data_IF_933488513572
#
_entry.id   IF_933488513572
#
_cell.length_a   1.000
_cell.length_b   1.000
_cell.length_c   1.000
_cell.angle_alpha   90.00
_cell.angle_beta   90.00
_cell.angle_gamma   90.00
#
_symmetry.space_group_name_H-M   'P 1'
#
loop_
_entity.id
_entity.type
_entity.pdbx_description
1 polymer ?
#
# COMPACT_ATOMS: atom_id res chain seq x y z
N UNK A 1 25.71 -13.59 -18.14
CA UNK A 1 24.05 -13.41 -18.17
C UNK A 1 24.27 -13.90 -16.44
N UNK A 2 24.09 -12.63 -15.69
CA UNK A 2 23.66 -12.60 -14.68
C UNK A 2 22.23 -12.43 -14.44
N UNK A 3 21.42 -13.68 -13.66
CA UNK A 3 20.11 -13.57 -13.66
C UNK A 3 19.92 -13.32 -12.13
N UNK A 4 19.74 -11.56 -11.80
CA UNK A 4 19.32 -11.18 -10.74
C UNK A 4 17.93 -12.08 -10.08
N UNK A 5 17.70 -12.76 -9.34
CA UNK A 5 16.29 -13.69 -8.93
C UNK A 5 15.72 -12.62 -8.21
N UNK A 6 14.48 -13.04 -8.50
CA UNK A 6 13.43 -12.35 -8.77
C UNK A 6 12.95 -12.17 -6.67
N UNK A 7 12.96 -11.15 -5.89
CA UNK A 7 13.13 -11.42 -4.85
C UNK A 7 11.62 -10.57 -4.21
N UNK A 8 10.30 -11.70 -4.22
CA UNK A 8 8.99 -11.34 -3.88
C UNK A 8 8.68 -10.41 -2.57
N UNK A 9 9.31 -10.14 -1.70
CA UNK A 9 9.71 -9.18 -0.69
C UNK A 9 9.92 -7.45 -1.08
N UNK A 10 9.74 -6.58 -2.41
CA UNK A 10 9.80 -5.44 -2.47
C UNK A 10 8.56 -4.39 -2.16
N UNK A 11 8.40 -4.31 -0.57
CA UNK A 11 7.01 -3.68 0.15
C UNK A 11 6.93 -2.06 -1.16
N UNK A 12 5.83 -2.13 -1.23
CA UNK A 12 5.73 -1.03 -2.76
C UNK A 12 5.93 0.49 -1.52
N UNK A 13 6.72 1.11 -1.56
CA UNK A 13 7.38 2.44 -1.15
C UNK A 13 6.59 3.30 -1.55
N UNK A 14 5.86 4.43 -0.97
CA UNK A 14 5.38 5.25 -1.41
C UNK A 14 6.20 6.00 -2.68
N UNK A 15 7.39 5.94 -2.79
CA UNK A 15 8.31 7.03 -3.51
C UNK A 15 8.65 5.51 -4.88
N UNK A 16 8.13 4.34 -4.73
CA UNK A 16 7.97 4.04 -6.00
C UNK A 16 6.88 3.96 -6.78
N UNK A 17 5.55 3.80 -6.26
CA UNK A 17 4.49 4.20 -6.29
C UNK A 17 4.50 5.81 -7.18
N UNK A 18 4.85 6.96 -6.72
CA UNK A 18 5.32 8.25 -7.08
C UNK A 18 6.26 7.95 -8.59
N UNK A 19 7.17 6.91 -8.68
CA UNK A 19 7.48 6.82 -9.75
C UNK A 19 6.79 6.26 -10.84
N UNK A 20 6.28 5.24 -10.15
CA UNK A 20 5.41 4.23 -11.52
C UNK A 20 4.06 4.97 -11.75
N UNK A 21 3.75 6.20 -11.46
CA UNK A 21 2.69 7.20 -11.82
C UNK A 21 3.47 8.00 -12.40
N UNK A 22 4.67 8.39 -12.55
CA UNK A 22 4.94 9.14 -13.69
C UNK A 22 5.91 8.62 -14.57
N UNK A 23 6.24 7.57 -14.73
CA UNK A 23 7.02 6.39 -15.02
C UNK A 23 5.62 6.00 -16.50
N UNK A 24 4.67 5.70 -16.02
CA UNK A 24 3.00 4.82 -16.52
C UNK A 24 2.44 6.81 -17.46
N UNK A 25 2.50 8.17 -17.11
CA UNK A 25 1.79 9.01 -17.20
C UNK A 25 2.70 9.51 -18.60
N UNK A 26 4.09 9.70 -18.19
CA UNK A 26 5.06 10.35 -19.57
C UNK A 26 5.19 8.87 -20.60
N UNK A 27 5.11 7.94 -20.54
CA UNK A 27 4.62 6.66 -21.63
C UNK A 27 3.39 6.73 -22.83
N UNK A 28 2.44 7.21 -21.42
CA UNK A 28 0.63 7.97 -22.13
C UNK A 28 0.95 8.57 -22.73
N UNK A 29 1.46 9.80 -22.63
CA UNK A 29 1.51 11.06 -23.05
C UNK A 29 2.54 11.72 -24.25
N UNK A 30 3.34 11.37 -23.48
CA UNK A 30 4.57 11.68 -24.37
C UNK A 30 5.34 10.73 -25.32
N UNK A 31 5.18 9.34 -24.94
CA UNK A 31 5.52 8.13 -25.88
C UNK A 31 7.18 8.04 -25.00
N UNK A 32 7.91 8.54 -24.22
CA UNK A 32 9.56 8.67 -23.92
C UNK A 32 9.19 9.08 -22.87
N UNK A 33 10.38 8.00 -21.75
CA UNK A 33 10.67 8.25 -20.54
C UNK A 33 12.05 9.20 -20.08
N UNK A 34 11.89 9.80 -19.11
CA UNK A 34 13.12 10.39 -18.81
C UNK A 34 14.07 9.27 -17.64
N UNK A 35 15.48 8.99 -17.69
CA UNK A 35 16.76 8.69 -16.95
C UNK A 35 16.58 8.58 -15.51
N UNK A 36 15.82 9.74 -15.08
CA UNK A 36 15.81 9.95 -13.74
C UNK A 36 14.22 8.92 -12.70
N UNK A 37 13.34 8.90 -13.90
CA UNK A 37 12.41 8.32 -13.51
C UNK A 37 12.29 6.53 -13.84
N UNK A 38 12.73 6.25 -14.94
CA UNK A 38 12.93 4.75 -14.98
C UNK A 38 12.63 3.80 -14.27
N UNK A 39 11.82 2.73 -14.97
CA UNK A 39 12.03 1.86 -13.16
C UNK A 39 13.25 0.77 -14.10
N UNK A 40 14.02 0.11 -13.04
CA UNK A 40 14.68 -0.58 -13.25
C UNK A 40 14.42 -2.04 -13.54
N UNK A 41 13.02 -2.30 -13.68
CA UNK A 41 12.84 -3.73 -13.80
C UNK A 41 12.10 -3.41 -15.09
N UNK A 42 11.64 -4.74 -16.45
CA UNK A 42 11.68 -5.02 -17.43
C UNK A 42 9.79 -4.58 -17.38
N UNK A 43 9.32 -3.60 -18.07
CA UNK A 43 7.97 -3.26 -18.54
C UNK A 43 7.01 -3.92 -19.67
N UNK A 44 5.74 -4.27 -19.82
CA UNK A 44 5.09 -4.88 -21.54
C UNK A 44 5.62 -3.93 -22.26
N UNK A 45 5.84 -2.30 -22.25
CA UNK A 45 6.13 -1.55 -23.30
C UNK A 45 7.63 -1.89 -23.72
N UNK A 46 8.79 -2.85 -23.06
CA UNK A 46 10.36 -3.35 -23.91
C UNK A 46 9.70 -4.43 -24.56
N UNK A 47 8.54 -4.83 -24.45
CA UNK A 47 8.09 -6.34 -25.32
C UNK A 47 7.55 -6.09 -27.08
N UNK A 48 7.24 -4.66 -26.94
CA UNK A 48 6.86 -4.29 -28.35
C UNK A 48 7.73 -4.28 -29.19
N UNK A 49 7.05 -4.25 -31.00
CA UNK A 49 8.10 -4.86 -32.13
C UNK A 49 8.77 -3.51 -32.44
N UNK A 50 8.45 -1.81 -31.80
CA UNK A 50 8.91 -0.99 -31.93
C UNK A 50 10.45 -0.82 -30.72
N UNK A 51 10.30 -2.07 -29.91
CA UNK A 51 10.89 -2.08 -28.66
C UNK A 51 12.19 -1.59 -28.27
N UNK A 52 12.24 -0.55 -28.34
CA UNK A 52 13.46 0.25 -26.72
C UNK A 52 13.03 1.04 -26.29
N UNK A 53 12.99 1.66 -24.82
CA UNK A 53 12.83 2.52 -24.44
C UNK A 53 13.49 3.60 -24.81
N UNK A 54 12.42 4.92 -25.51
CA UNK A 54 12.88 6.10 -26.02
C UNK A 54 13.08 6.34 -24.56
N UNK A 55 14.56 7.50 -24.51
CA UNK A 55 15.18 8.23 -23.52
C UNK A 55 15.02 9.77 -24.02
N UNK A 56 14.62 10.73 -23.62
CA UNK A 56 13.80 12.01 -23.91
C UNK A 56 14.44 13.09 -23.31
N UNK A 57 15.33 12.96 -22.32
CA UNK A 57 16.04 13.92 -21.41
C UNK A 57 16.42 15.08 -22.05
N UNK A 58 16.79 14.94 -22.91
CA UNK A 58 17.44 16.85 -23.06
C UNK A 58 16.40 16.80 -24.76
N UNK A 59 15.16 16.48 -24.78
CA UNK A 59 14.25 17.15 -25.80
C UNK A 59 13.24 18.14 -25.10
N UNK A 60 13.37 19.15 -25.82
CA UNK A 60 13.01 20.46 -26.10
C UNK A 60 11.20 19.84 -25.44
N UNK A 61 10.82 19.18 -26.23
CA UNK A 61 8.80 18.91 -26.82
C UNK A 61 8.65 17.95 -25.55
N UNK A 62 9.87 17.18 -24.85
CA UNK A 62 9.68 16.62 -23.65
C UNK A 62 9.40 17.19 -22.67
N UNK A 63 10.02 18.36 -22.14
CA UNK A 63 9.76 19.04 -21.26
C UNK A 63 8.28 20.16 -21.17
N UNK A 64 7.77 20.39 -22.32
CA UNK A 64 6.58 20.98 -22.85
C UNK A 64 5.59 20.10 -22.12
N UNK A 65 5.36 18.53 -22.56
CA UNK A 65 4.43 17.44 -22.23
C UNK A 65 5.03 17.02 -21.08
N UNK A 66 5.77 17.30 -20.06
CA UNK A 66 6.25 16.98 -18.99
C UNK A 66 5.17 18.06 -18.05
N UNK A 67 5.02 18.98 -17.98
CA UNK A 67 4.15 20.08 -17.37
C UNK A 67 3.00 19.40 -17.15
N UNK A 68 2.50 18.77 -18.72
CA UNK A 68 1.24 18.11 -18.35
C UNK A 68 0.58 16.82 -17.93
N UNK A 69 2.26 16.06 -17.64
CA UNK A 69 2.22 14.69 -16.93
C UNK A 69 2.41 15.12 -15.73
N UNK A 70 2.48 16.20 -14.88
CA UNK A 70 2.89 16.48 -13.45
C UNK A 70 1.37 16.34 -12.97
N UNK A 71 0.28 16.71 -13.82
CA UNK A 71 -1.08 17.20 -13.32
C UNK A 71 -1.66 15.60 -13.53
N UNK A 72 -1.24 14.89 -14.39
CA UNK A 72 -1.67 13.51 -14.46
C UNK A 72 -0.87 12.49 -13.31
N UNK A 73 0.05 12.80 -12.88
CA UNK A 73 0.71 11.90 -11.81
C UNK A 73 0.49 12.47 -10.64
N UNK A 74 -0.38 13.78 -10.27
CA UNK A 74 -0.89 14.39 -8.91
C UNK A 74 -1.75 13.04 -8.71
N UNK A 75 -2.78 13.03 -10.26
CA UNK A 75 -4.58 12.24 -9.80
C UNK A 75 -4.24 11.10 -9.82
N UNK A 76 -3.05 10.57 -10.20
CA UNK A 76 -2.79 8.87 -9.95
C UNK A 76 -1.99 8.95 -8.51
N UNK A 77 -1.47 9.28 -8.07
CA UNK A 77 -0.88 9.72 -6.37
C UNK A 77 -2.08 9.73 -5.73
N UNK A 78 -3.13 10.52 -5.96
CA UNK A 78 -4.26 10.50 -5.46
C UNK A 78 -5.20 9.48 -4.97
N UNK A 79 -5.29 9.04 -6.09
CA UNK A 79 -6.17 7.98 -6.52
C UNK A 79 -5.68 6.20 -5.63
N UNK A 80 -4.66 6.61 -6.22
CA UNK A 80 -3.75 5.17 -6.27
C UNK A 80 -2.45 4.69 -5.30
N UNK A 81 -2.13 5.47 -5.05
CA UNK A 81 -0.94 5.75 -3.75
C UNK A 81 -1.53 5.56 -2.41
N UNK A 82 -1.98 4.68 -1.73
CA UNK A 82 -1.72 4.95 -0.42
C UNK A 82 -0.62 4.94 0.35
N UNK A 83 -0.69 5.84 1.39
CA UNK A 83 0.58 5.57 2.75
C UNK A 83 0.85 3.87 3.21
N UNK A 84 2.50 3.66 3.10
CA UNK A 84 2.84 2.32 3.90
C UNK A 84 2.33 2.37 5.04
N UNK A 85 1.93 1.10 5.33
CA UNK A 85 1.53 0.81 7.03
C UNK A 85 3.18 1.04 7.18
N UNK A 86 4.08 0.12 7.05
CA UNK A 86 5.74 0.35 7.13
C UNK A 86 6.67 1.10 6.49
N UNK A 87 7.09 1.32 7.36
CA UNK A 87 8.64 2.86 7.39
C UNK A 87 9.55 2.25 7.97
N UNK A 88 10.92 2.35 7.58
CA UNK A 88 11.78 2.31 8.84
C UNK A 88 12.72 4.02 7.85
N UNK A 89 12.35 4.17 9.09
CA UNK A 89 13.41 5.99 9.06
C UNK A 89 14.79 5.88 9.76
N UNK A 90 15.59 6.34 9.06
CA UNK A 90 16.77 6.59 9.51
C UNK A 90 17.48 7.98 9.92
N UNK A 91 17.51 8.08 10.68
CA UNK A 91 17.71 9.27 11.65
C UNK A 91 19.91 9.38 11.31
N UNK A 92 19.78 10.55 10.49
CA UNK A 92 21.47 10.84 9.56
C UNK A 92 22.04 11.47 10.20
N UNK A 93 23.45 11.34 11.08
CA UNK A 93 24.60 12.53 11.76
C UNK A 93 25.49 12.45 10.97
N UNK A 94 25.98 13.61 10.34
CA UNK A 94 27.08 13.42 9.46
C UNK A 94 28.05 14.48 9.72
N UNK A 95 29.52 13.52 10.17
CA UNK A 95 30.68 14.16 10.74
C UNK A 95 31.55 14.63 9.68
N UNK A 96 32.12 15.31 9.24
CA UNK A 96 33.27 15.32 8.19
C UNK A 96 34.81 15.48 8.84
N UNK A 97 35.49 14.82 8.49
CA UNK A 97 36.91 14.87 9.29
C UNK A 97 37.65 15.21 8.05
N UNK A 98 39.17 15.68 8.10
CA UNK A 98 40.29 15.67 6.81
C UNK A 98 40.92 14.60 6.67
N UNK A 99 40.53 13.82 5.53
CA UNK A 99 41.50 12.64 4.83
C UNK A 99 41.56 12.66 3.73
N UNK A 100 43.32 12.37 3.86
CA UNK A 100 44.34 11.48 4.57
C UNK A 100 44.96 12.16 5.07
N UNK A 101 45.58 11.65 6.16
CA UNK A 101 46.35 12.60 7.66
C UNK A 101 47.49 12.45 6.36
N UNK A 102 48.60 13.51 6.61
CA UNK A 102 49.91 13.77 5.68
C UNK A 102 50.90 12.61 6.78
N UNK A 103 50.80 12.31 7.82
CA UNK A 103 51.87 11.46 8.31
C UNK A 103 51.37 10.27 7.84
N UNK A 104 50.35 9.80 8.01
CA UNK A 104 50.47 8.23 7.81
C UNK A 104 49.86 8.02 6.39
N UNK A 105 49.69 8.81 5.36
CA UNK A 105 49.74 8.58 4.43
C UNK A 105 50.38 7.83 3.14
N UNK A 106 51.69 7.20 3.32
CA UNK A 106 52.28 6.76 2.84
C UNK A 106 52.05 4.92 3.27
N UNK A 107 51.74 4.56 4.61
CA UNK A 107 51.55 3.54 5.19
C UNK A 107 49.86 3.29 4.39
N UNK A 108 48.73 4.56 4.36
CA UNK A 108 47.72 4.03 4.08
C UNK A 108 47.46 4.05 2.33
N UNK A 109 48.80 4.60 1.61
CA UNK A 109 48.56 4.58 0.09
C UNK A 109 48.82 2.72 0.03
N UNK A 110 49.67 1.74 0.51
CA UNK A 110 49.70 0.46 0.01
C UNK A 110 48.60 0.08 0.31
N UNK A 111 47.83 0.34 1.53
CA UNK A 111 46.61 -0.72 1.10
C UNK A 111 45.55 -0.20 -0.36
N UNK A 112 45.35 0.93 -0.58
CA UNK A 112 44.77 1.23 -1.74
C UNK A 112 45.55 0.74 -3.16
N UNK A 113 46.59 -0.28 -3.20
CA UNK A 113 47.28 0.10 -4.45
C UNK A 113 46.97 -0.21 -5.58
N UNK A 114 45.24 -0.64 -5.59
CA UNK A 114 44.38 -0.66 -6.71
C UNK A 114 43.86 0.41 -7.59
N UNK A 115 43.90 1.55 -7.17
CA UNK A 115 44.20 3.16 -7.33
C UNK A 115 45.04 3.85 -7.57
N UNK A 116 45.69 3.99 -8.90
CA UNK A 116 46.78 4.94 -9.11
C UNK A 116 46.73 6.24 -8.14
N UNK A 117 47.17 6.54 -7.39
CA UNK A 117 46.99 7.45 -6.61
C UNK A 117 48.55 8.45 -6.10
N UNK A 118 49.36 8.69 -6.67
CA UNK A 118 50.66 9.52 -6.81
C UNK A 118 50.97 10.02 -5.87
N UNK A 119 50.18 11.19 -5.24
CA UNK A 119 50.65 12.10 -4.49
C UNK A 119 49.57 12.31 -3.35
N UNK A 120 49.88 13.04 -2.43
CA UNK A 120 48.89 13.26 -1.01
C UNK A 120 47.81 14.11 -1.40
N UNK A 121 48.28 15.41 -2.53
CA UNK A 121 47.49 16.49 -2.65
C UNK A 121 46.42 15.66 -3.96
N UNK A 122 46.57 14.89 -4.30
CA UNK A 122 45.69 13.96 -5.60
C UNK A 122 44.80 13.16 -4.84
N UNK A 123 45.55 12.54 -3.37
CA UNK A 123 44.59 11.83 -2.92
C UNK A 123 43.75 12.55 -1.55
N UNK A 124 43.94 13.94 -1.95
CA UNK A 124 42.94 14.50 -0.74
C UNK A 124 41.81 15.23 -1.71
N UNK A 125 42.28 15.65 -3.08
CA UNK A 125 41.08 16.07 -3.93
C UNK A 125 39.86 15.19 -4.42
N UNK A 126 41.00 13.76 -4.55
CA UNK A 126 39.82 12.86 -5.58
C UNK A 126 39.10 11.90 -4.83
N UNK A 127 39.74 11.39 -3.34
CA UNK A 127 39.30 10.87 -2.44
C UNK A 127 38.30 10.61 -1.50
N UNK A 128 37.27 10.27 -1.01
CA UNK A 128 36.29 10.41 -0.11
C UNK A 128 36.39 9.18 0.80
N UNK A 129 36.66 8.85 2.07
CA UNK A 129 36.12 8.04 2.65
C UNK A 129 35.23 8.11 3.56
N UNK A 130 34.13 6.93 3.10
CA UNK A 130 32.71 7.09 3.95
C UNK A 130 32.28 6.35 4.84
N UNK A 131 32.34 6.11 5.79
CA UNK A 131 32.17 5.38 7.31
C UNK A 131 30.91 5.51 7.87
N UNK A 132 29.69 4.48 7.22
CA UNK A 132 28.28 3.90 7.88
C UNK A 132 28.57 3.48 9.15
N UNK A 133 28.08 3.80 10.39
CA UNK A 133 28.31 3.59 11.97
C UNK A 133 26.53 3.61 12.62
N UNK A 134 25.94 3.02 12.85
CA UNK A 134 25.22 2.81 14.21
C UNK A 134 25.29 3.53 15.04
N UNK A 135 25.28 4.77 15.48
CA UNK A 135 25.45 5.36 16.69
C UNK A 135 25.10 4.87 18.30
N UNK A 136 23.76 4.13 17.95
CA UNK A 136 23.80 3.45 19.34
C UNK A 136 23.49 1.80 18.59
N UNK A 137 22.44 1.14 19.51
CA UNK A 137 22.65 -0.34 19.53
C UNK A 137 20.84 -0.51 19.28
N UNK A 138 20.14 0.38 19.50
CA UNK A 138 18.81 1.07 20.05
C UNK A 138 17.72 1.17 18.82
N UNK A 139 17.20 -0.07 18.62
CA UNK A 139 16.04 0.37 17.67
C UNK A 139 14.61 0.86 17.76
N UNK A 140 14.24 2.00 17.91
CA UNK A 140 12.96 2.32 17.90
C UNK A 140 11.95 2.14 16.88
N UNK A 141 10.97 1.55 17.90
CA UNK A 141 9.64 1.24 17.01
C UNK A 141 8.71 1.74 17.64
N UNK A 142 7.51 2.50 16.37
CA UNK A 142 6.20 2.60 16.52
C UNK A 142 5.26 2.11 16.03
N UNK A 143 4.14 1.34 16.61
CA UNK A 143 3.33 0.77 16.49
C UNK A 143 1.92 1.48 16.86
N UNK A 144 0.93 1.32 15.27
CA UNK A 144 -0.05 1.87 15.67
C UNK A 144 -0.87 0.53 16.04
N UNK A 145 -1.82 0.77 17.32
CA UNK A 145 -3.08 -0.40 17.84
C UNK A 145 -4.14 0.23 17.81
N UNK A 146 -5.13 -0.43 17.20
CA UNK A 146 -6.45 -0.03 17.28
C UNK A 146 -7.03 0.19 19.10
N UNK A 147 -7.57 1.69 19.15
CA UNK A 147 -7.62 2.18 20.89
C UNK A 147 -8.49 1.34 21.03
N UNK A 148 -9.36 0.19 20.84
CA UNK A 148 -10.78 -0.37 20.88
C UNK A 148 -10.67 -1.74 20.43
N UNK A 149 -10.62 -2.73 20.58
CA UNK A 149 -10.73 -3.90 20.31
C UNK A 149 -12.29 -4.05 20.32
N UNK A 150 -13.05 -5.58 19.13
CA UNK A 150 -14.38 -5.90 19.43
C UNK A 150 -14.30 -6.34 20.74
N UNK A 151 -13.65 -7.00 21.28
CA UNK A 151 -13.74 -7.64 22.42
C UNK A 151 -14.30 -6.77 23.75
N UNK A 152 -13.57 -5.16 23.63
CA UNK A 152 -13.99 -3.94 24.33
C UNK A 152 -15.33 -3.41 23.81
N UNK A 153 -15.74 -3.28 22.73
CA UNK A 153 -16.79 -2.45 22.70
C UNK A 153 -17.87 -3.17 22.60
N UNK A 154 -17.88 -4.81 22.92
CA UNK A 154 -18.68 -5.28 23.45
C UNK A 154 -19.19 -5.65 24.76
N UNK A 155 -18.36 -5.45 25.30
CA UNK A 155 -18.32 -5.22 26.65
C UNK A 155 -18.57 -3.49 27.56
N UNK A 156 -18.48 -2.98 26.78
CA UNK A 156 -18.67 -1.21 26.90
C UNK A 156 -20.60 -1.65 26.61
N UNK A 157 -20.67 -1.64 25.74
CA UNK A 157 -22.21 -2.05 25.09
C UNK A 157 -23.14 -2.67 26.18
N UNK A 158 -22.51 -3.89 26.43
CA UNK A 158 -23.31 -4.72 27.61
C UNK A 158 -23.07 -4.34 28.97
N UNK A 159 -21.86 -3.43 29.15
CA UNK A 159 -22.11 -2.44 30.27
C UNK A 159 -23.10 -1.45 30.79
N UNK A 160 -23.56 -0.74 29.21
CA UNK A 160 -24.51 0.33 29.17
C UNK A 160 -25.34 -0.21 29.40
N UNK A 161 -25.83 -1.20 28.91
CA UNK A 161 -27.13 -1.51 28.56
C UNK A 161 -27.78 -2.52 29.57
N UNK A 162 -26.98 -3.06 30.31
CA UNK A 162 -26.74 -3.79 31.81
C UNK A 162 -27.21 -2.66 32.83
N UNK A 163 -26.43 -1.57 32.80
CA UNK A 163 -26.47 -0.42 34.40
C UNK A 163 -28.24 0.01 33.50
N UNK A 164 -28.19 0.54 32.18
CA UNK A 164 -29.26 1.47 32.06
C UNK A 164 -30.69 1.19 31.68
N UNK A 165 -30.96 0.03 31.59
CA UNK A 165 -32.18 -0.93 31.07
C UNK A 165 -32.62 -2.07 32.07
N UNK A 166 -31.19 -2.26 32.78
CA UNK A 166 -31.50 -3.85 33.52
C UNK A 166 -31.12 -5.02 32.70
N UNK A 167 -31.27 -5.21 31.83
CA UNK A 167 -31.49 -6.04 30.95
C UNK A 167 -30.10 -7.16 30.60
N UNK A 168 -30.46 -8.23 30.60
CA UNK A 168 -28.93 -9.48 30.77
C UNK A 168 -29.46 -9.57 29.03
N UNK A 169 -28.40 -10.50 28.45
CA UNK A 169 -28.11 -10.97 27.23
C UNK A 169 -29.12 -12.07 27.42
N UNK A 170 -29.58 -12.86 28.69
CA UNK A 170 -30.44 -14.05 28.60
C UNK A 170 -31.97 -13.48 28.23
N UNK A 171 -32.49 -11.95 28.72
CA UNK A 171 -33.57 -11.58 28.86
C UNK A 171 -33.67 -11.71 27.25
N UNK A 172 -32.93 -11.00 26.28
CA UNK A 172 -33.00 -10.82 25.04
C UNK A 172 -33.38 -11.87 24.15
N UNK A 173 -32.24 -13.16 25.14
CA UNK A 173 -32.66 -14.39 24.18
C UNK A 173 -34.56 -15.05 24.27
N UNK A 174 -34.40 -14.56 25.59
CA UNK A 174 -35.84 -15.14 25.88
C UNK A 174 -37.17 -14.01 25.14
N UNK A 175 -36.92 -12.91 25.29
CA UNK A 175 -37.85 -12.14 24.43
C UNK A 175 -37.69 -12.70 22.75
N UNK A 176 -36.62 -12.75 22.31
CA UNK A 176 -35.98 -13.67 20.82
C UNK A 176 -37.13 -14.85 20.75
N UNK A 177 -37.02 -15.37 21.82
CA UNK A 177 -37.75 -16.86 21.45
C UNK A 177 -39.60 -16.90 21.46
N UNK A 178 -40.01 -15.76 22.21
CA UNK A 178 -40.99 -15.78 22.77
C UNK A 178 -41.69 -14.84 21.05
N UNK A 179 -41.18 -14.35 20.65
CA UNK A 179 -41.13 -13.37 19.45
C UNK A 179 -41.23 -14.73 18.05
N UNK A 180 -40.23 -15.27 18.10
CA UNK A 180 -40.07 -16.50 17.17
C UNK A 180 -41.53 -16.99 17.05
N UNK A 181 -41.93 -17.55 18.25
CA UNK A 181 -42.87 -18.44 18.25
C UNK A 181 -44.03 -17.82 17.54
N UNK A 182 -44.36 -16.52 18.44
CA UNK A 182 -45.64 -15.22 17.57
C UNK A 182 -45.84 -15.54 16.11
N UNK A 183 -44.27 -15.22 15.76
CA UNK A 183 -43.90 -15.02 14.19
C UNK A 183 -44.44 -16.27 13.16
N UNK A 184 -44.07 -17.60 13.88
CA UNK A 184 -44.49 -18.76 13.92
C UNK A 184 -45.59 -19.25 13.60
N UNK A 185 -46.26 -18.71 14.65
CA UNK A 185 -48.25 -19.08 15.14
C UNK A 185 -48.85 -17.86 14.03
N UNK A 186 -48.17 -17.02 13.40
CA UNK A 186 -48.68 -15.38 12.51
C UNK A 186 -48.23 -16.02 11.71
N UNK A 187 -47.64 -17.09 10.62
CA UNK A 187 -47.36 -17.67 9.49
C UNK A 187 -47.97 -18.39 9.44
N UNK A 188 -48.62 -19.44 10.36
CA UNK A 188 -49.13 -20.83 10.90
C UNK A 188 -50.66 -20.54 10.15
N UNK A 189 -51.63 -19.51 10.84
CA UNK A 189 -52.73 -18.54 10.76
C UNK A 189 -52.37 -18.40 9.00
N UNK A 190 -51.87 -17.17 8.55
CA UNK A 190 -52.04 -16.65 7.69
C UNK A 190 -51.63 -17.99 6.56
N UNK A 191 -51.01 -18.84 6.81
CA UNK A 191 -51.25 -20.13 5.62
C UNK A 191 -52.62 -20.70 5.47
N UNK A 192 -53.13 -21.04 6.78
CA UNK A 192 -54.38 -21.86 7.03
C UNK A 192 -55.47 -21.21 6.04
N UNK A 193 -55.64 -19.42 6.77
CA UNK A 193 -56.24 -18.51 6.05
C UNK A 193 -56.34 -18.37 4.22
N UNK A 194 -55.02 -18.90 3.96
CA UNK A 194 -54.84 -19.11 2.53
C UNK A 194 -55.27 -19.99 1.75
N UNK A 195 -55.15 -21.09 2.69
CA UNK A 195 -55.72 -22.46 2.28
C UNK A 195 -56.99 -22.47 1.95
N UNK A 196 -58.08 -22.07 3.07
CA UNK A 196 -59.31 -21.81 3.00
C UNK A 196 -60.02 -20.60 1.98
N UNK A 197 -59.50 -19.27 1.76
CA UNK A 197 -59.53 -18.77 0.52
C UNK A 197 -59.12 -19.91 -1.02
N UNK A 198 -57.92 -20.57 -1.08
CA UNK A 198 -58.42 -21.57 -1.76
C UNK A 198 -59.04 -22.83 -2.65
N UNK A 199 -59.78 -22.80 -1.11
CA UNK A 199 -60.62 -24.28 -0.96
C UNK A 199 -61.56 -23.26 -1.46
N UNK A 200 -61.74 -22.19 -1.07
CA UNK A 200 -63.59 -21.57 -1.27
C UNK A 200 -63.22 -21.08 -3.12
N UNK A 201 -62.29 -20.55 -3.51
CA UNK A 201 -62.39 -20.03 -4.57
C UNK A 201 -61.93 -21.71 -6.15
N UNK A 202 -61.46 -22.53 -5.59
CA UNK A 202 -61.49 -24.29 -6.19
C UNK A 202 -63.16 -24.52 -6.07
N UNK A 203 -64.03 -24.57 -5.44
CA UNK A 203 -65.56 -25.34 -5.03
C UNK A 203 -66.75 -24.63 -5.84
N UNK A 204 -65.85 -23.77 -7.37
CA UNK A 204 -67.05 -23.07 -8.13
C UNK A 204 -66.77 -23.56 -9.90
N UNK A 205 -66.77 -24.93 -9.98
CA UNK A 205 -66.90 -25.63 -11.23
C UNK A 205 -67.49 -26.94 -11.21
N UNK A 206 -69.61 -26.74 -11.35
CA UNK A 206 -70.13 -27.50 -11.36
C UNK A 206 -70.94 -27.02 -12.36
N UNK A 207 -71.44 -27.40 -13.58
CA UNK A 207 -72.58 -27.49 -14.04
C UNK A 207 -73.03 -26.15 -15.09
N UNK A 208 -71.91 -26.04 -16.08
CA UNK A 208 -72.76 -25.66 -17.75
C UNK A 208 -71.99 -25.97 -18.82
N UNK A 209 -72.52 -26.64 -19.71
CA UNK A 209 -72.42 -27.08 -21.01
C UNK A 209 -73.26 -27.63 -21.56
N UNK A 210 -74.41 -26.66 -22.10
CA UNK A 210 -75.09 -27.01 -23.12
C UNK A 210 -74.58 -26.84 -24.38
#
# INVERSE_FOLDING_TARGET
>A
MAYYPYEPHRDISCKLCDRECAFNASLLMCRCVRRDIALPYEVEWDKEPSGKRRFCDNDITFTRCWVRVLDEVEKCIDKHCKKQCWEDQYEVSITQDPWPDPYFFEEEKEKFKRIDIRNFREARNNLTKIRIVFGTLNKITYRHRAKYEQIELFSYMGGFIGIWIGVSFLNVLDYGTVLANWLIRRIRQYREDKKFAAALSGGFDDGTKH
#
